data_IF_770318199909
#
_entry.id   IF_770318199909
#
_cell.length_a   1.000
_cell.length_b   1.000
_cell.length_c   1.000
_cell.angle_alpha   90.00
_cell.angle_beta   90.00
_cell.angle_gamma   90.00
#
_symmetry.space_group_name_H-M   'P 1'
#
loop_
_entity.id
_entity.type
_entity.pdbx_description
1 polymer ?
#
# COMPACT_ATOMS: atom_id res chain seq x y z
N UNK A 1 -16.31 -4.15 -8.90
CA UNK A 1 -15.40 -5.10 -9.31
C UNK A 1 -14.65 -4.46 -10.30
N UNK A 2 -13.70 -4.54 -10.72
CA UNK A 2 -12.87 -4.22 -11.59
C UNK A 2 -13.03 -4.44 -13.06
N UNK A 3 -13.82 -3.88 -13.86
CA UNK A 3 -13.99 -3.89 -14.97
C UNK A 3 -13.30 -4.63 -16.07
N UNK A 4 -13.48 -5.93 -16.87
CA UNK A 4 -12.51 -6.30 -17.24
C UNK A 4 -12.63 -5.50 -18.93
N UNK A 5 -11.49 -4.59 -18.47
CA UNK A 5 -12.07 -3.85 -20.04
C UNK A 5 -9.71 -3.45 -20.08
N UNK A 6 -9.66 -3.47 -21.39
CA UNK A 6 -7.83 -2.12 -22.18
C UNK A 6 -8.02 -1.66 -21.79
N UNK A 7 -9.04 -0.92 -20.94
CA UNK A 7 -8.52 0.57 -20.65
C UNK A 7 -7.97 1.13 -18.75
N UNK A 8 -6.96 1.88 -19.01
CA UNK A 8 -6.55 2.04 -18.01
C UNK A 8 -7.30 2.35 -16.87
N UNK A 9 -6.93 1.86 -15.85
CA UNK A 9 -8.05 2.10 -14.08
C UNK A 9 -7.35 3.60 -13.67
N UNK A 10 -7.83 4.54 -13.47
CA UNK A 10 -7.30 5.44 -12.72
C UNK A 10 -7.42 4.82 -11.55
N UNK A 11 -6.80 4.97 -10.38
CA UNK A 11 -6.87 5.52 -9.15
C UNK A 11 -6.21 6.46 -7.98
N UNK A 12 -7.20 6.84 -7.39
CA UNK A 12 -7.03 7.69 -6.52
C UNK A 12 -5.70 7.74 -5.62
N UNK A 13 -4.77 8.27 -5.40
CA UNK A 13 -3.68 8.68 -3.94
C UNK A 13 -4.80 9.09 -3.03
N UNK A 14 -4.90 7.75 -2.02
CA UNK A 14 -5.32 8.62 -0.57
C UNK A 14 -4.61 8.34 0.32
N UNK A 15 -4.49 8.30 1.44
CA UNK A 15 -3.96 8.22 2.84
C UNK A 15 -4.62 8.11 4.35
N UNK A 16 -5.49 8.74 3.78
CA UNK A 16 -6.09 8.68 5.64
C UNK A 16 -7.87 8.97 4.97
N UNK A 17 -9.15 8.64 6.15
CA UNK A 17 -10.39 8.93 6.04
C UNK A 17 -10.94 10.14 5.04
N UNK A 18 -10.41 11.24 5.48
CA UNK A 18 -10.91 12.23 4.70
C UNK A 18 -10.35 12.54 3.46
N UNK A 19 -8.84 12.22 2.89
CA UNK A 19 -8.73 11.87 1.65
C UNK A 19 -9.78 11.39 0.74
N UNK A 20 -9.92 9.82 1.48
CA UNK A 20 -10.93 9.00 0.99
C UNK A 20 -12.01 9.27 0.30
N UNK A 21 -12.62 10.03 1.47
CA UNK A 21 -13.85 10.34 1.41
C UNK A 21 -14.30 11.64 0.11
N UNK A 22 -12.99 12.43 0.07
CA UNK A 22 -12.97 13.27 -1.04
C UNK A 22 -13.23 12.57 -2.67
N UNK A 23 -12.04 11.77 -2.77
CA UNK A 23 -11.92 10.89 -3.93
C UNK A 23 -13.24 10.14 -4.23
N UNK A 24 -13.91 9.39 -3.10
CA UNK A 24 -15.07 8.85 -3.46
C UNK A 24 -16.58 9.81 -3.68
N UNK A 25 -16.66 11.17 -3.29
CA UNK A 25 -17.28 11.90 -3.04
C UNK A 25 -17.24 12.47 -4.88
N UNK A 26 -15.99 12.58 -5.37
CA UNK A 26 -15.83 12.93 -6.98
C UNK A 26 -15.96 11.51 -7.35
N UNK A 27 -16.11 10.51 -7.41
CA UNK A 27 -16.51 9.50 -8.11
C UNK A 27 -15.63 8.90 -8.35
N UNK A 28 -14.39 8.77 -7.96
CA UNK A 28 -13.51 7.18 -8.37
C UNK A 28 -13.79 6.39 -8.54
N UNK A 29 -13.44 5.40 -9.37
CA UNK A 29 -13.63 3.93 -9.71
C UNK A 29 -12.47 3.20 -8.75
N UNK A 30 -11.54 3.63 -8.22
CA UNK A 30 -10.19 2.93 -7.29
C UNK A 30 -9.88 3.92 -6.83
N UNK A 31 -9.30 3.41 -5.60
CA UNK A 31 -8.40 4.21 -4.44
C UNK A 31 -6.66 3.26 -4.32
N UNK A 32 -5.82 3.94 -3.99
CA UNK A 32 -4.86 3.55 -3.62
C UNK A 32 -4.08 4.16 -2.91
N UNK A 33 -3.96 3.45 -1.90
CA UNK A 33 -3.15 3.97 -0.23
C UNK A 33 -1.68 4.01 -0.52
N UNK A 34 -1.05 5.47 -0.47
CA UNK A 34 -0.13 5.46 -0.92
C UNK A 34 1.00 5.40 0.74
N UNK A 35 1.66 4.92 0.68
CA UNK A 35 2.53 4.82 1.88
C UNK A 35 3.43 5.95 2.43
N UNK A 36 4.02 6.88 0.78
CA UNK A 36 4.24 7.96 1.10
C UNK A 36 3.51 9.30 2.25
N UNK A 37 2.88 9.33 1.22
CA UNK A 37 2.07 10.04 2.51
C UNK A 37 1.56 9.67 3.38
N UNK A 38 1.10 8.42 3.60
CA UNK A 38 0.57 7.42 5.03
C UNK A 38 2.35 8.24 6.24
N UNK A 39 3.30 7.54 5.53
CA UNK A 39 4.45 8.24 6.58
C UNK A 39 4.46 9.64 6.76
N UNK A 40 4.60 10.39 5.65
CA UNK A 40 5.00 11.82 6.11
C UNK A 40 3.81 12.15 6.64
N UNK A 41 2.47 12.19 6.07
CA UNK A 41 0.95 13.02 7.13
C UNK A 41 0.35 12.36 8.40
N UNK A 42 0.71 10.81 8.28
CA UNK A 42 0.39 9.62 9.38
C UNK A 42 1.51 9.67 10.71
N UNK A 43 2.55 9.90 10.28
CA UNK A 43 3.83 9.73 10.81
C UNK A 43 4.80 10.61 11.31
N UNK A 44 4.28 11.59 10.26
CA UNK A 44 5.66 12.39 10.46
C UNK A 44 6.68 12.67 10.38
N UNK A 45 6.93 11.52 9.12
CA UNK A 45 8.58 10.75 8.98
C UNK A 45 8.69 11.33 7.20
N UNK A 46 9.60 10.81 7.24
CA UNK A 46 10.36 10.42 5.40
C UNK A 46 9.94 8.99 5.64
N UNK A 47 9.54 9.05 3.82
CA UNK A 47 9.46 7.88 3.63
C UNK A 47 10.99 6.55 3.38
N UNK A 48 11.38 6.58 4.63
CA UNK A 48 12.63 5.42 4.84
C UNK A 48 12.20 4.12 5.40
N UNK A 49 11.16 3.48 5.09
CA UNK A 49 10.60 2.00 5.60
C UNK A 49 10.39 2.23 7.21
N UNK A 50 9.64 3.20 7.88
CA UNK A 50 9.71 3.16 9.09
C UNK A 50 8.43 3.12 9.50
N UNK A 51 7.28 2.94 8.83
CA UNK A 51 5.77 2.61 8.98
C UNK A 51 5.81 1.07 8.82
N UNK A 52 5.06 0.62 9.94
CA UNK A 52 4.78 -0.60 10.71
C UNK A 52 3.29 -1.48 10.15
N UNK A 53 3.55 -2.60 10.17
CA UNK A 53 2.22 -3.51 9.48
C UNK A 53 1.55 -2.74 9.93
N UNK A 54 1.14 -2.22 11.42
CA UNK A 54 -0.02 -2.24 12.21
C UNK A 54 -0.33 -0.97 11.95
N UNK A 55 0.41 -0.29 11.69
CA UNK A 55 0.28 1.60 11.22
C UNK A 55 -0.70 1.43 9.65
N UNK A 56 0.10 0.75 8.77
CA UNK A 56 -0.67 0.59 7.43
C UNK A 56 -1.59 -0.21 7.64
N UNK A 57 -1.84 -1.35 8.40
CA UNK A 57 -3.00 -1.76 8.10
C UNK A 57 -4.31 -0.91 9.24
N UNK A 58 -4.20 -0.24 10.13
CA UNK A 58 -5.10 0.47 10.78
C UNK A 58 -5.64 1.29 9.91
N UNK A 59 -4.62 2.00 8.36
CA UNK A 59 -5.08 3.35 7.63
C UNK A 59 -6.05 2.64 6.43
N UNK A 60 -5.87 1.18 5.97
CA UNK A 60 -6.06 0.31 5.15
C UNK A 60 -6.95 0.03 5.57
N UNK A 61 -7.61 -0.33 6.80
CA UNK A 61 -9.03 -0.72 7.13
C UNK A 61 -10.35 0.56 7.10
N UNK A 62 -9.20 1.58 7.64
CA UNK A 62 -9.89 2.80 7.64
C UNK A 62 -10.42 3.35 6.04
N UNK A 63 -9.67 3.35 5.20
CA UNK A 63 -10.12 3.76 3.72
C UNK A 63 -10.93 2.77 3.07
N UNK A 64 -10.55 1.45 3.08
CA UNK A 64 -11.76 0.43 2.33
C UNK A 64 -13.23 0.48 3.21
N UNK A 65 -13.12 0.79 4.46
CA UNK A 65 -14.36 0.59 4.90
C UNK A 65 -15.17 1.28 4.63
N UNK A 66 -14.92 2.92 4.55
CA UNK A 66 -15.27 3.75 3.91
C UNK A 66 -16.11 3.44 2.42
N UNK A 67 -15.78 2.76 1.65
CA UNK A 67 -16.35 2.78 0.12
C UNK A 67 -16.10 1.17 0.04
N UNK A 68 -16.77 0.10 0.78
CA UNK A 68 -16.85 -1.19 0.42
C UNK A 68 -16.75 -1.41 -0.88
N UNK A 69 -17.60 -1.02 -1.87
CA UNK A 69 -17.82 -1.08 -3.33
C UNK A 69 -16.73 -1.05 -4.53
N UNK A 70 -15.70 0.37 -4.11
CA UNK A 70 -14.58 1.01 -4.17
C UNK A 70 -13.23 0.33 -4.17
N UNK A 71 -12.58 -0.41 -5.21
CA UNK A 71 -11.41 -1.58 -4.58
C UNK A 71 -10.53 -0.20 -3.88
N UNK A 72 -10.02 -0.54 -3.06
CA UNK A 72 -8.15 0.03 -2.36
C UNK A 72 -7.21 -0.83 -3.20
N UNK A 73 -6.31 -0.13 -3.34
CA UNK A 73 -4.76 -0.85 -3.49
C UNK A 73 -3.99 -0.46 -2.58
N UNK A 74 -3.21 -0.91 -1.94
CA UNK A 74 -2.49 -0.46 -0.71
C UNK A 74 -1.05 -1.02 -0.99
N UNK A 75 -0.14 0.24 -0.51
CA UNK A 75 1.27 0.14 -0.75
C UNK A 75 1.92 -0.97 0.62
N UNK A 76 2.38 -1.73 0.04
CA UNK A 76 3.01 -3.05 1.38
C UNK A 76 4.40 -2.76 1.56
N UNK A 77 5.12 -1.38 0.93
CA UNK A 77 6.76 -1.49 1.18
C UNK A 77 7.10 -2.81 0.29
N UNK A 78 7.94 -3.41 1.39
CA UNK A 78 9.09 -4.70 1.02
C UNK A 78 8.05 -5.86 1.73
N UNK A 79 6.71 -5.58 1.99
CA UNK A 79 6.10 -7.01 2.98
C UNK A 79 6.54 -6.70 4.44
N UNK A 80 7.30 -6.15 4.91
CA UNK A 80 7.34 -6.20 6.34
C UNK A 80 8.18 -7.07 7.10
N UNK A 81 8.99 -7.84 6.38
CA UNK A 81 9.62 -8.60 6.75
C UNK A 81 10.25 -9.72 5.75
N UNK A 82 10.30 -11.01 6.40
CA UNK A 82 10.64 -12.58 5.69
C UNK A 82 9.32 -12.76 5.18
N UNK A 83 9.48 -13.94 4.45
CA UNK A 83 8.49 -14.79 3.64
C UNK A 83 7.13 -14.95 4.67
N UNK A 84 7.15 -15.56 6.59
CA UNK A 84 6.28 -15.44 7.43
C UNK A 84 5.76 -14.68 7.59
N UNK A 85 6.36 -13.12 7.74
CA UNK A 85 5.80 -11.43 8.24
C UNK A 85 4.94 -11.35 7.14
N UNK A 86 5.46 -11.75 5.59
CA UNK A 86 4.79 -11.56 4.53
C UNK A 86 3.20 -11.84 4.30
N UNK A 87 3.37 -12.82 4.66
CA UNK A 87 2.06 -14.42 4.41
C UNK A 87 0.87 -13.37 5.59
N UNK A 88 1.75 -13.04 6.70
CA UNK A 88 0.36 -12.48 7.64
C UNK A 88 0.01 -11.03 7.48
N UNK A 89 1.07 -10.16 6.87
CA UNK A 89 0.53 -8.95 6.09
C UNK A 89 -0.24 -8.97 5.21
N UNK A 90 -0.04 -10.10 4.28
CA UNK A 90 -1.18 -9.79 3.19
C UNK A 90 -2.19 -10.70 3.85
N UNK A 91 -2.48 -11.54 4.88
CA UNK A 91 -3.87 -11.74 5.38
C UNK A 91 -4.33 -10.81 6.43
N UNK A 92 -3.68 -9.91 6.81
CA UNK A 92 -3.88 -8.76 7.85
C UNK A 92 -4.96 -7.15 6.41
N UNK A 93 -4.02 -7.24 5.58
CA UNK A 93 -4.68 -6.73 4.49
C UNK A 93 -5.96 -6.68 3.94
N UNK A 94 -5.81 -8.25 3.57
CA UNK A 94 -6.93 -8.96 3.18
C UNK A 94 -8.05 -8.88 3.99
N UNK A 95 -8.17 -8.97 5.36
CA UNK A 95 -9.26 -8.96 6.26
C UNK A 95 -9.90 -7.42 6.62
N UNK A 96 -8.40 -6.45 6.57
CA UNK A 96 -8.31 -5.18 6.33
C UNK A 96 -9.54 -4.43 5.56
N UNK A 97 -10.39 -5.66 4.33
CA UNK A 97 -10.64 -5.10 3.09
C UNK A 97 -9.90 -4.13 1.89
N UNK A 98 -8.58 -4.51 1.74
CA UNK A 98 -7.74 -4.11 0.83
C UNK A 98 -8.19 -5.15 -0.29
N UNK A 99 -8.50 -4.75 -1.49
CA UNK A 99 -8.56 -5.42 -2.79
C UNK A 99 -7.65 -6.25 -3.44
N UNK A 100 -6.16 -5.29 -3.56
CA UNK A 100 -4.94 -5.34 -4.01
C UNK A 100 -4.17 -5.02 -2.90
N UNK A 101 -2.99 -5.53 -3.89
CA UNK A 101 -1.15 -4.61 -3.23
C UNK A 101 -0.57 -4.81 -4.14
N UNK A 102 0.48 -4.15 -3.89
CA UNK A 102 2.02 -3.80 -4.80
C UNK A 102 2.89 -4.20 -3.45
N UNK A 103 3.71 -4.61 -3.83
CA UNK A 103 5.20 -5.10 -3.30
C UNK A 103 6.38 -4.50 -3.89
N UNK A 104 7.80 -4.33 -3.52
CA UNK A 104 8.85 -3.55 -4.07
C UNK A 104 9.83 -4.35 -3.39
N UNK A 105 10.50 -5.27 -4.59
CA UNK A 105 12.17 -5.27 -4.81
C UNK A 105 12.93 -4.63 -3.82
N UNK A 106 13.10 -3.89 -3.16
CA UNK A 106 13.67 -3.12 -1.95
C UNK A 106 14.41 -3.87 -1.31
N UNK A 107 15.63 -3.24 -0.86
CA UNK A 107 16.17 -4.01 0.36
C UNK A 107 14.92 -3.51 1.16
N UNK A 108 14.93 -3.99 3.18
CA UNK A 108 14.29 -3.87 3.54
C UNK A 108 14.09 -1.85 4.13
N UNK A 109 15.26 -1.87 4.47
CA UNK A 109 15.37 -0.28 4.95
C UNK A 109 15.42 0.23 3.03
N UNK A 110 14.27 0.48 2.94
CA UNK A 110 13.34 1.05 1.48
C UNK A 110 13.06 2.60 1.47
N UNK A 111 13.32 3.17 0.17
CA UNK A 111 13.62 4.64 -0.14
C UNK A 111 12.03 4.84 -0.83
N UNK A 112 11.47 5.78 -0.75
CA UNK A 112 10.74 6.24 -2.29
C UNK A 112 10.80 5.88 -3.02
N UNK A 113 10.29 5.94 -4.33
CA UNK A 113 10.23 5.51 -5.64
C UNK A 113 10.95 6.72 -6.50
N UNK A 114 10.38 7.73 -5.97
CA UNK A 114 11.12 9.25 -6.58
C UNK A 114 12.35 9.70 -6.29
N UNK A 115 13.31 8.93 -5.24
CA UNK A 115 14.67 9.37 -5.15
C UNK A 115 15.56 7.99 -5.53
N UNK A 116 16.70 9.44 -6.17
CA UNK A 116 18.03 8.13 -6.59
C UNK A 116 18.88 7.48 -5.47
N UNK A 117 18.65 7.19 -4.98
CA UNK A 117 19.29 6.16 -4.19
C UNK A 117 18.67 4.78 -3.49
N UNK A 118 17.92 4.33 -4.37
CA UNK A 118 17.52 2.96 -4.08
C UNK A 118 18.42 1.86 -3.96
N UNK A 119 17.74 0.48 -3.27
CA UNK A 119 18.67 -0.79 -3.21
C UNK A 119 17.74 -1.59 -3.38
N UNK A 120 17.69 -2.71 -4.76
CA UNK A 120 17.06 -3.63 -4.91
C UNK A 120 17.68 -4.64 -4.47
N UNK A 121 16.97 -5.83 -3.94
CA UNK A 121 17.39 -7.12 -3.47
C UNK A 121 17.84 -7.54 -5.11
N UNK A 122 18.83 -8.82 -4.88
CA UNK A 122 19.37 -9.18 -5.89
C UNK A 122 18.40 -10.50 -6.25
N UNK A 123 17.93 -10.62 -7.92
CA UNK A 123 17.12 -11.89 -7.57
C UNK A 123 18.18 -12.92 -7.63
N UNK A 124 18.11 -13.72 -6.56
CA UNK A 124 18.86 -14.89 -6.31
C UNK A 124 17.47 -16.36 -5.97
N UNK A 125 18.11 -17.30 -6.97
CA UNK A 125 17.18 -18.44 -6.80
C UNK A 125 17.28 -19.54 -5.33
N UNK A 126 17.94 -18.69 -4.62
CA UNK A 126 18.28 -19.40 -3.58
C UNK A 126 17.87 -18.81 -2.14
N UNK A 127 17.39 -17.54 -1.91
CA UNK A 127 17.50 -16.84 -0.87
C UNK A 127 15.68 -16.48 -0.54
N UNK A 128 15.15 -17.70 0.19
CA UNK A 128 13.82 -17.67 0.73
C UNK A 128 14.05 -17.37 2.41
N UNK A 129 15.41 -17.60 2.84
CA UNK A 129 16.54 -17.21 3.82
C UNK A 129 16.52 -15.73 4.05
#
# INVERSE_FOLDING_TARGET
MLSNTDDPLVCFGVHHGPSARIALEAGCSALYMTGASMTALGLGQADLGFAKLSEMRTHAEMIAALGPSVALIANMDTGFGGPLLFGRAAEEHARAGVAAFHIEDQILQKRCGQFGARKARSWNNNSFE
#
